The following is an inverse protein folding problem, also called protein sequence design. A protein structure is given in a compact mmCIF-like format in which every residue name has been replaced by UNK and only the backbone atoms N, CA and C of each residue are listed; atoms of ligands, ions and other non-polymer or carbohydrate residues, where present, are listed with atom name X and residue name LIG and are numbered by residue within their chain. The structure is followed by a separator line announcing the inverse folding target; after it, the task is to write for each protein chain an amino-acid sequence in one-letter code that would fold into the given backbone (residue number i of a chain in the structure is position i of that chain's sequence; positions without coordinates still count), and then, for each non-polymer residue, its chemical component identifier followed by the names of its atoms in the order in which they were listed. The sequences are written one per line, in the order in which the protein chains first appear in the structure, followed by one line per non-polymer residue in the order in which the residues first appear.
data_IF_026537176812
#
_entry.id   IF_026537176812
#
_cell.length_a   1.000
_cell.length_b   1.000
_cell.length_c   1.000
_cell.angle_alpha   90.00
_cell.angle_beta   90.00
_cell.angle_gamma   90.00
#
_symmetry.space_group_name_H-M   'P 1'
#
loop_
_entity.id
_entity.type
_entity.pdbx_description
1 polymer ?
#
# COMPACT_ATOMS: atom_id res chain seq x y z
N UNK A 1 2.41 -15.03 -10.48
CA UNK A 1 3.35 -14.57 -11.53
C UNK A 1 4.28 -15.02 -11.27
N UNK A 2 5.04 -15.13 -12.34
CA UNK A 2 5.90 -16.05 -13.56
C UNK A 2 7.27 -15.00 -12.63
N UNK A 3 8.52 -15.43 -11.53
CA UNK A 3 9.41 -14.35 -11.28
C UNK A 3 10.56 -13.69 -12.24
N UNK A 4 10.14 -13.83 -13.47
CA UNK A 4 11.16 -13.42 -14.39
C UNK A 4 11.08 -12.59 -15.32
N UNK A 5 9.97 -11.75 -15.08
CA UNK A 5 9.91 -10.47 -16.25
C UNK A 5 9.31 -9.36 -15.36
N UNK A 6 9.97 -8.25 -15.26
CA UNK A 6 9.82 -7.08 -14.42
C UNK A 6 8.67 -6.47 -14.81
N UNK A 7 7.79 -6.51 -15.64
CA UNK A 7 6.68 -6.21 -15.82
C UNK A 7 6.14 -6.81 -17.08
N UNK A 8 5.47 -8.18 -16.46
CA UNK A 8 5.09 -8.70 -17.79
C UNK A 8 3.30 -8.26 -18.29
N UNK A 9 3.36 -7.50 -19.54
CA UNK A 9 2.35 -6.48 -20.11
C UNK A 9 0.56 -8.32 -19.68
N UNK A 10 -0.05 -7.55 -19.59
CA UNK A 10 -1.33 -8.48 -19.15
C UNK A 10 -1.62 -9.16 -20.68
N UNK A 11 -2.21 -10.54 -20.42
CA UNK A 11 -2.15 -11.18 -22.31
C UNK A 11 -3.05 -10.85 -22.71
N UNK A 12 -4.16 -10.55 -22.08
CA UNK A 12 -5.54 -10.01 -23.15
C UNK A 12 -5.67 -8.68 -23.49
N UNK A 13 -4.44 -8.06 -22.53
CA UNK A 13 -3.83 -6.53 -23.48
C UNK A 13 -3.97 -5.91 -25.07
N UNK A 14 -3.47 -7.19 -26.23
CA UNK A 14 -3.37 -7.26 -27.18
C UNK A 14 -4.61 -7.26 -28.00
N UNK A 15 -5.46 -8.59 -27.49
CA UNK A 15 -6.72 -8.94 -27.84
C UNK A 15 -7.55 -7.64 -27.62
N UNK A 16 -7.51 -7.06 -26.58
CA UNK A 16 -8.27 -5.68 -25.93
C UNK A 16 -8.05 -4.74 -27.23
N UNK A 17 -6.85 -3.98 -27.35
CA UNK A 17 -6.45 -3.32 -28.27
C UNK A 17 -7.15 -3.54 -29.77
N UNK A 18 -7.00 -4.84 -30.28
CA UNK A 18 -7.67 -4.73 -31.51
C UNK A 18 -8.98 -4.86 -31.52
N UNK A 19 -9.77 -5.33 -30.67
CA UNK A 19 -11.02 -4.99 -30.21
C UNK A 19 -11.64 -3.69 -30.12
N UNK A 20 -11.05 -2.86 -29.56
CA UNK A 20 -12.00 -1.74 -29.16
C UNK A 20 -10.81 -0.39 -29.38
N UNK A 21 -10.01 -0.34 -29.59
CA UNK A 21 -9.00 0.89 -30.02
C UNK A 21 -9.49 1.52 -31.01
N UNK A 22 -9.30 1.08 -31.97
CA UNK A 22 -9.50 2.00 -33.43
C UNK A 22 -11.23 2.26 -33.28
N UNK A 23 -11.63 1.51 -32.70
CA UNK A 23 -13.67 1.79 -32.69
C UNK A 23 -13.83 3.12 -31.88
N UNK A 24 -12.97 3.41 -30.77
CA UNK A 24 -13.37 3.93 -29.70
C UNK A 24 -12.24 5.43 -29.22
N UNK A 25 -11.40 5.32 -30.59
CA UNK A 25 -10.14 6.37 -30.33
C UNK A 25 -10.32 6.83 -32.22
N UNK A 26 -11.19 6.22 -33.12
CA UNK A 26 -11.04 6.84 -34.99
C UNK A 26 -9.77 6.72 -35.50
N UNK A 27 -8.49 5.93 -35.06
CA UNK A 27 -6.76 6.08 -35.44
C UNK A 27 -6.47 4.99 -34.63
N UNK A 28 -5.37 4.19 -35.46
CA UNK A 28 -4.55 3.31 -35.07
C UNK A 28 -3.68 3.04 -33.82
N UNK A 29 -3.75 1.96 -32.82
CA UNK A 29 -2.82 1.64 -32.08
C UNK A 29 -1.33 1.66 -32.52
N UNK A 30 -0.37 2.51 -32.18
CA UNK A 30 1.12 2.43 -32.62
C UNK A 30 1.64 2.03 -30.87
N UNK A 31 2.42 0.87 -31.47
CA UNK A 31 3.57 0.39 -29.77
C UNK A 31 4.54 1.31 -29.59
N UNK A 32 4.72 1.70 -28.86
CA UNK A 32 6.03 2.80 -28.19
C UNK A 32 5.28 4.31 -28.34
N UNK A 33 4.46 4.79 -28.77
CA UNK A 33 4.20 5.82 -29.11
C UNK A 33 3.07 6.39 -27.74
N UNK A 34 3.44 6.13 -26.64
CA UNK A 34 2.71 6.56 -25.12
C UNK A 34 1.42 6.85 -25.68
N UNK A 35 0.83 5.94 -26.51
CA UNK A 35 -1.02 6.02 -26.62
C UNK A 35 -1.58 5.54 -25.42
N UNK A 36 -1.45 4.73 -24.33
CA UNK A 36 -1.65 4.12 -23.22
C UNK A 36 -1.12 5.21 -21.92
N UNK A 37 -1.98 5.08 -21.08
CA UNK A 37 -1.49 5.53 -19.99
C UNK A 37 -1.29 4.78 -18.62
N UNK A 38 -0.86 4.59 -17.69
CA UNK A 38 -0.90 3.67 -17.11
C UNK A 38 -0.54 4.23 -15.20
N UNK A 39 -1.63 5.00 -14.70
CA UNK A 39 -1.19 5.29 -13.27
C UNK A 39 -0.79 4.15 -12.41
N UNK A 40 -0.18 4.77 -11.42
CA UNK A 40 0.77 3.33 -10.04
C UNK A 40 -0.76 3.23 -9.36
N UNK A 41 -1.44 3.97 -9.21
CA UNK A 41 -2.69 3.64 -7.80
C UNK A 41 -3.78 4.07 -8.60
N UNK A 42 -4.95 3.68 -8.45
CA UNK A 42 -6.07 4.21 -9.06
C UNK A 42 -7.19 3.91 -7.58
N UNK A 43 -7.89 4.51 -7.10
CA UNK A 43 -8.63 4.40 -5.66
C UNK A 43 -9.93 4.53 -5.67
N UNK A 44 -10.84 3.82 -5.69
CA UNK A 44 -12.27 4.40 -6.13
C UNK A 44 -13.05 3.97 -4.80
N UNK A 45 -14.35 5.13 -4.79
CA UNK A 45 -14.99 4.98 -3.79
C UNK A 45 -16.19 4.06 -3.16
N UNK A 46 -16.73 2.85 -4.26
CA UNK A 46 -17.54 1.74 -4.20
C UNK A 46 -16.22 0.70 -4.95
N UNK A 47 -15.58 -0.34 -4.30
CA UNK A 47 -14.63 -0.76 -4.81
C UNK A 47 -15.67 -1.98 -5.58
N UNK A 48 -16.85 -2.39 -5.58
CA UNK A 48 -17.84 -3.40 -6.18
C UNK A 48 -18.24 -2.77 -7.28
N UNK A 49 -17.87 -1.28 -8.03
CA UNK A 49 -18.03 -1.02 -9.29
C UNK A 49 -16.83 -0.73 -10.02
N UNK A 50 -17.21 -0.89 -11.33
CA UNK A 50 -16.05 -0.34 -12.21
C UNK A 50 -15.46 1.21 -11.71
N UNK A 51 -14.00 0.94 -12.05
CA UNK A 51 -13.07 2.44 -11.63
C UNK A 51 -13.66 3.36 -13.38
N UNK A 52 -14.90 4.08 -13.21
CA UNK A 52 -15.46 4.86 -14.10
C UNK A 52 -14.83 6.61 -13.61
N UNK A 53 -14.86 7.37 -14.21
CA UNK A 53 -15.16 8.83 -13.63
C UNK A 53 -15.65 9.21 -12.20
N UNK A 54 -16.76 9.07 -12.55
CA UNK A 54 -17.87 8.87 -10.95
C UNK A 54 -17.48 8.19 -10.01
N UNK A 55 -16.84 7.17 -9.89
CA UNK A 55 -16.53 6.23 -9.07
C UNK A 55 -15.33 6.23 -8.69
N UNK A 56 -13.60 6.58 -9.48
CA UNK A 56 -12.70 7.17 -8.95
C UNK A 56 -12.63 8.35 -8.06
N UNK A 57 -12.14 7.59 -6.73
CA UNK A 57 -11.74 8.91 -5.56
C UNK A 57 -10.49 9.35 -6.19
N UNK A 58 -9.22 8.49 -5.83
CA UNK A 58 -8.08 9.36 -6.52
C UNK A 58 -7.38 8.88 -7.51
N UNK A 59 -6.72 9.49 -7.95
CA UNK A 59 -5.48 8.52 -9.26
C UNK A 59 -4.12 8.92 -8.87
N UNK A 60 -3.40 8.36 -7.99
CA UNK A 60 -2.00 8.25 -7.21
C UNK A 60 -0.83 8.05 -8.44
N UNK A 61 0.07 8.71 -8.80
CA UNK A 61 1.51 9.13 -8.86
C UNK A 61 2.45 8.60 -7.92
N UNK A 62 3.14 7.84 -7.99
CA UNK A 62 3.95 7.64 -6.58
C UNK A 62 5.59 8.06 -7.56
N UNK A 63 6.31 9.21 -6.59
CA UNK A 63 7.74 9.37 -7.32
C UNK A 63 9.13 9.26 -6.29
N UNK A 64 10.14 8.40 -6.40
CA UNK A 64 10.98 8.65 -5.23
C UNK A 64 12.31 9.47 -6.30
N UNK A 65 13.09 9.68 -5.05
CA UNK A 65 14.10 10.70 -5.43
C UNK A 65 13.99 12.16 -6.29
N UNK A 66 14.89 11.83 -7.16
CA UNK A 66 14.57 13.00 -8.67
C UNK A 66 13.59 12.89 -9.47
N UNK A 67 12.82 11.77 -9.74
CA UNK A 67 11.64 10.99 -10.61
C UNK A 67 10.56 12.53 -10.23
N UNK A 68 10.41 12.99 -11.34
CA UNK A 68 8.78 14.23 -11.32
C UNK A 68 7.80 13.66 -11.96
N UNK A 69 6.89 14.41 -11.51
CA UNK A 69 5.63 14.21 -12.21
C UNK A 69 5.50 15.47 -13.02
N UNK A 70 5.65 15.07 -13.98
CA UNK A 70 5.30 16.51 -15.01
C UNK A 70 4.29 16.60 -15.36
N UNK A 71 4.27 17.88 -15.95
CA UNK A 71 2.93 18.96 -16.17
C UNK A 71 1.75 17.92 -17.36
N UNK A 72 2.48 17.07 -18.50
CA UNK A 72 1.42 16.21 -19.50
C UNK A 72 1.08 14.90 -18.60
N UNK A 73 2.07 13.88 -17.52
CA UNK A 73 1.48 13.23 -16.85
C UNK A 73 0.35 13.59 -15.94
N UNK A 74 0.23 14.81 -15.64
CA UNK A 74 -0.63 15.61 -14.25
C UNK A 74 -1.79 15.52 -15.28
N UNK A 75 -2.09 16.11 -16.23
CA UNK A 75 -2.79 16.58 -17.59
C UNK A 75 -4.01 15.36 -17.82
N UNK A 76 -2.86 14.08 -18.09
CA UNK A 76 -3.54 12.80 -18.83
C UNK A 76 -4.05 12.67 -17.48
N UNK A 77 -3.63 12.36 -16.05
CA UNK A 77 -3.91 11.68 -15.36
C UNK A 77 -5.43 12.46 -14.62
N UNK A 78 -5.67 13.30 -14.89
CA UNK A 78 -6.89 14.58 -14.41
C UNK A 78 -7.81 14.26 -15.53
N UNK A 79 -7.42 13.88 -16.71
CA UNK A 79 -8.39 13.38 -18.00
C UNK A 79 -8.81 11.93 -17.33
N UNK A 80 -8.23 10.96 -16.94
CA UNK A 80 -8.43 9.83 -16.28
C UNK A 80 -9.50 9.91 -15.38
N UNK A 81 -9.00 10.75 -14.04
CA UNK A 81 -9.92 11.00 -12.95
C UNK A 81 -11.05 11.42 -13.07
N UNK A 82 -11.31 12.26 -14.04
CA UNK A 82 -12.31 13.26 -14.59
C UNK A 82 -12.37 14.44 -13.70
N UNK A 83 -11.10 15.10 -12.91
CA UNK A 83 -11.15 16.27 -12.04
C UNK A 83 -9.25 16.27 -11.64
N UNK A 84 -8.86 17.42 -12.19
CA UNK A 84 -7.45 17.83 -11.61
C UNK A 84 -6.96 17.26 -10.18
N UNK A 85 -8.39 17.87 -8.95
CA UNK A 85 -8.19 17.36 -7.50
C UNK A 85 -8.55 16.03 -7.32
N UNK A 86 -8.47 15.15 -8.04
CA UNK A 86 -8.71 13.45 -7.70
C UNK A 86 -7.19 13.23 -8.14
N UNK A 87 -6.44 13.91 -8.44
CA UNK A 87 -4.57 13.46 -9.05
C UNK A 87 -4.04 14.03 -7.31
N UNK A 88 -3.11 12.98 -7.21
CA UNK A 88 -2.47 12.81 -6.17
C UNK A 88 -0.80 12.01 -6.52
N UNK A 89 0.15 13.39 -5.82
CA UNK A 89 1.28 12.97 -5.60
C UNK A 89 1.73 12.11 -4.29
N UNK A 90 2.30 11.28 -3.86
CA UNK A 90 2.99 10.38 -3.25
C UNK A 90 4.30 10.88 -3.57
N UNK A 91 5.33 10.79 -2.57
CA UNK A 91 6.31 11.29 -2.40
C UNK A 91 7.07 10.72 -1.12
N UNK A 92 8.57 10.65 -1.03
CA UNK A 92 9.33 10.26 0.20
C UNK A 92 9.05 11.06 1.07
N UNK A 93 8.89 12.64 0.53
CA UNK A 93 8.46 13.16 1.54
C UNK A 93 6.44 13.12 2.11
N UNK A 94 6.25 12.94 1.78
CA UNK A 94 5.04 12.11 2.04
C UNK A 94 4.64 11.02 2.46
N UNK A 95 5.43 9.98 2.78
CA UNK A 95 6.02 8.90 3.45
C UNK A 95 6.43 9.26 5.14
N UNK A 96 5.62 9.14 5.57
CA UNK A 96 5.69 8.76 7.35
C UNK A 96 7.07 7.69 7.58
N UNK A 97 7.58 7.28 6.79
CA UNK A 97 8.61 6.17 6.63
C UNK A 97 9.49 6.77 7.90
N UNK A 98 9.43 7.58 8.87
CA UNK A 98 11.08 7.61 9.96
C UNK A 98 10.19 8.72 11.17
N UNK A 99 8.64 9.01 11.06
CA UNK A 99 8.34 9.42 12.44
C UNK A 99 6.74 8.06 13.43
N UNK A 100 6.73 6.79 12.43
CA UNK A 100 6.35 6.12 13.49
C UNK A 100 7.14 5.12 14.41
N UNK A 101 8.21 4.73 14.99
CA UNK A 101 8.06 3.92 16.31
C UNK A 101 6.41 2.98 16.00
N UNK A 102 5.90 2.72 15.41
CA UNK A 102 4.92 1.43 14.98
C UNK A 102 4.10 1.05 16.60
N UNK A 103 3.59 2.17 17.70
CA UNK A 103 3.18 1.83 18.93
C UNK A 103 1.90 1.29 18.41
N UNK A 104 1.22 1.07 17.14
CA UNK A 104 0.09 0.17 17.18
C UNK A 104 0.54 -1.40 17.18
N UNK A 105 1.74 -1.87 17.23
CA UNK A 105 1.73 -2.68 18.11
C UNK A 105 2.21 -2.50 19.47
N UNK A 106 0.66 -2.89 19.91
CA UNK A 106 0.79 -3.12 21.53
C UNK A 106 1.60 -4.01 22.15
N UNK A 107 3.32 -3.79 22.11
CA UNK A 107 4.09 -4.35 22.79
C UNK A 107 3.97 -3.81 24.25
N UNK A 108 3.60 -4.87 24.70
CA UNK A 108 3.68 -5.07 26.38
C UNK A 108 4.60 -4.75 26.63
N UNK A 109 5.20 -3.39 27.26
CA UNK A 109 6.49 -3.19 27.28
C UNK A 109 7.34 -4.48 28.47
N UNK A 110 8.69 -4.70 28.57
CA UNK A 110 9.18 -5.90 28.79
C UNK A 110 9.05 -5.34 30.62
N UNK A 111 9.08 -4.07 31.01
CA UNK A 111 9.07 -3.85 32.23
C UNK A 111 7.21 -4.12 32.64
N UNK A 112 6.55 -4.00 32.10
CA UNK A 112 4.97 -4.25 32.19
C UNK A 112 5.06 -6.38 32.27
N UNK A 113 5.09 -6.57 31.47
CA UNK A 113 5.11 -8.11 31.14
C UNK A 113 5.62 -8.57 32.56
N UNK A 114 6.80 -7.63 33.30
CA UNK A 114 7.67 -8.28 34.40
C UNK A 114 6.60 -7.92 35.58
N UNK A 115 6.29 -6.85 35.40
CA UNK A 115 5.58 -6.70 36.55
C UNK A 115 3.86 -7.87 36.92
N UNK A 116 3.71 -7.84 35.69
CA UNK A 116 2.19 -8.72 35.91
C UNK A 116 2.93 -10.47 36.07
N UNK A 117 3.98 -11.09 35.33
CA UNK A 117 4.24 -12.49 36.16
C UNK A 117 4.27 -11.94 37.48
N UNK A 118 5.37 -10.99 38.32
CA UNK A 118 5.52 -10.59 40.00
C UNK A 118 4.11 -11.01 40.71
N UNK A 119 3.18 -9.76 39.85
CA UNK A 119 1.94 -9.84 40.98
C UNK A 119 1.41 -11.51 40.32
N UNK A 120 1.52 -11.74 39.41
CA UNK A 120 1.08 -13.70 39.09
C UNK A 120 1.87 -14.58 40.04
N UNK A 121 3.34 -14.47 40.66
CA UNK A 121 3.75 -15.33 41.48
C UNK A 121 3.41 -15.05 43.11
N UNK A 122 2.87 -14.04 43.56
CA UNK A 122 2.60 -13.34 44.63
C UNK A 122 1.20 -14.42 44.65
N UNK A 123 0.33 -14.24 43.69
CA UNK A 123 -1.18 -14.10 43.76
C UNK A 123 -0.84 -16.22 43.54
N UNK A 124 0.15 -17.03 43.32
CA UNK A 124 -0.08 -18.34 42.98
C UNK A 124 0.73 -18.51 44.28
N UNK A 125 1.25 -18.17 45.31
CA UNK A 125 1.57 -18.07 46.53
C UNK A 125 0.44 -18.13 47.19
N UNK A 126 -0.37 -17.03 47.74
CA UNK A 126 -1.61 -16.85 48.16
C UNK A 126 -2.80 -17.58 48.15
N UNK A 127 -2.44 -17.79 46.37
CA UNK A 127 -3.65 -19.33 46.34
C UNK A 127 -3.13 -21.02 46.71
N UNK A 128 -2.11 -20.84 47.09
CA UNK A 128 -1.93 -22.17 47.40
C UNK A 128 -1.83 -23.12 46.14
N UNK A 129 -0.96 -22.50 44.77
CA UNK A 129 -0.86 -23.14 43.67
C UNK A 129 -2.57 -23.72 42.85
N UNK A 130 -3.34 -22.81 43.39
CA UNK A 130 -4.53 -23.35 42.46
C UNK A 130 -4.88 -22.43 41.28
N UNK A 131 -4.22 -21.59 41.40
CA UNK A 131 -4.00 -20.56 39.49
C UNK A 131 -2.88 -21.20 38.39
N UNK A 132 -3.17 -20.75 37.62
CA UNK A 132 -2.07 -21.27 36.33
C UNK A 132 -0.75 -20.92 37.32
N UNK A 133 0.94 -20.92 36.94
CA UNK A 133 1.51 -20.62 37.00
C UNK A 133 2.15 -19.50 35.88
N UNK A 134 2.59 -18.59 36.64
CA UNK A 134 2.81 -17.53 35.79
C UNK A 134 4.47 -17.62 35.12
N UNK A 135 4.07 -16.96 33.60
CA UNK A 135 4.95 -17.18 32.51
C UNK A 135 5.87 -15.43 32.90
N UNK A 136 7.35 -16.14 32.82
CA UNK A 136 8.18 -14.40 32.59
C UNK A 136 8.25 -14.36 30.77
N UNK A 137 8.65 -12.89 30.88
CA UNK A 137 8.96 -13.11 29.41
C UNK A 137 10.44 -12.72 29.06
N UNK A 138 10.72 -13.66 28.11
CA UNK A 138 12.09 -13.55 27.86
C UNK A 138 12.29 -12.28 27.54
N UNK A 139 13.76 -12.22 27.87
CA UNK A 139 14.06 -10.36 26.96
C UNK A 139 14.33 -10.92 25.29
N UNK A 140 14.56 -9.71 24.85
CA UNK A 140 14.49 -9.97 23.43
C UNK A 140 15.59 -10.06 23.06
N UNK A 141 16.31 -10.52 21.75
CA UNK A 141 17.39 -10.99 21.30
C UNK A 141 18.23 -9.59 21.33
N UNK A 142 19.51 -9.48 21.34
CA UNK A 142 20.18 -8.23 20.78
C UNK A 142 20.45 -8.29 19.28
N UNK A 143 19.77 -8.09 18.19
CA UNK A 143 20.80 -8.04 16.81
C UNK A 143 22.31 -8.36 16.91
N UNK A 144 22.54 -9.25 15.83
CA UNK A 144 23.90 -9.45 16.09
C UNK A 144 24.21 -8.73 14.66
N UNK A 145 25.19 -7.37 14.87
CA UNK A 145 26.18 -7.07 13.87
C UNK A 145 27.06 -8.00 13.37
#
# INVERSE_FOLDING_TARGET
MDKGILTKAHDYLPGWIKKYWEKDKGYPYEAGEGMIRRPDVVIVNDPTKPPTQDNIKHVVEIKFGTDDFGKTQKEEYAKIAGNRHKVKQLDENECDCGNEKDDNASEVSTAAAWAAAIAGTLLYFISRGKIPRPRFPLPKPTPAW
#
